data_IF_969675036049
#
_entry.id   IF_969675036049
#
_cell.length_a   1.000
_cell.length_b   1.000
_cell.length_c   1.000
_cell.angle_alpha   90.00
_cell.angle_beta   90.00
_cell.angle_gamma   90.00
#
_symmetry.space_group_name_H-M   'P 1'
#
loop_
_entity.id
_entity.type
_entity.pdbx_description
1 polymer ?
#
# COMPACT_ATOMS: atom_id res chain seq x y z
N UNK A 1 -1.32 -3.84 -19.41
CA UNK A 1 -1.74 -4.59 -18.17
C UNK A 1 -0.87 -4.15 -16.82
N UNK A 2 0.70 -3.73 -17.07
CA UNK A 2 1.55 -3.09 -16.38
C UNK A 2 1.39 -2.23 -15.21
N UNK A 3 0.32 -1.20 -16.24
CA UNK A 3 0.44 0.17 -15.65
C UNK A 3 -0.83 -0.20 -14.74
N UNK A 4 -1.82 -0.22 -14.59
CA UNK A 4 -2.98 -1.27 -13.97
C UNK A 4 -2.36 -1.56 -12.16
N UNK A 5 -1.37 -2.37 -12.84
CA UNK A 5 -0.77 -3.47 -10.99
C UNK A 5 0.08 -2.19 -10.46
N UNK A 6 0.76 -1.81 -11.35
CA UNK A 6 1.61 -0.20 -10.59
C UNK A 6 0.39 0.70 -10.14
N UNK A 7 -0.54 1.49 -10.83
CA UNK A 7 -1.08 2.41 -10.27
C UNK A 7 -2.33 1.61 -8.86
N UNK A 8 -2.59 1.05 -8.97
CA UNK A 8 -3.66 -0.11 -7.73
C UNK A 8 -2.15 -0.42 -6.76
N UNK A 9 -0.85 -0.30 -6.88
CA UNK A 9 -0.34 -0.65 -5.86
C UNK A 9 0.31 0.60 -5.16
N UNK A 10 0.63 1.46 -6.09
CA UNK A 10 0.83 3.01 -5.88
C UNK A 10 -0.54 3.24 -4.63
N UNK A 11 -1.57 2.97 -4.96
CA UNK A 11 -2.62 3.92 -4.67
C UNK A 11 -2.89 3.38 -3.15
N UNK A 12 -2.65 1.78 -3.21
CA UNK A 12 -3.03 1.04 -1.22
C UNK A 12 -2.04 1.47 -0.95
N UNK A 13 -0.30 1.96 -1.40
CA UNK A 13 0.81 2.35 -0.98
C UNK A 13 -0.12 3.82 -0.06
N UNK A 14 -0.22 4.69 -0.91
CA UNK A 14 -0.72 5.80 -0.28
C UNK A 14 -1.77 6.19 0.30
N UNK A 15 -2.42 5.20 0.61
CA UNK A 15 -3.94 4.80 1.35
C UNK A 15 -3.41 4.29 2.99
N UNK A 16 -2.27 3.42 2.89
CA UNK A 16 -1.70 2.99 4.15
C UNK A 16 -0.96 4.08 4.64
N UNK A 17 -0.08 5.10 3.69
CA UNK A 17 0.77 5.75 4.29
C UNK A 17 -0.04 7.23 5.14
N UNK A 18 -1.21 8.28 4.22
CA UNK A 18 -2.35 8.80 4.93
C UNK A 18 -2.67 8.46 5.87
N UNK A 19 -3.44 7.07 5.90
CA UNK A 19 -3.87 6.88 7.46
C UNK A 19 -3.05 6.96 8.19
N UNK A 20 -2.13 6.25 8.01
CA UNK A 20 -1.11 6.72 9.30
C UNK A 20 -0.38 7.77 9.78
N UNK A 21 -0.06 8.82 9.03
CA UNK A 21 -0.25 9.93 8.87
C UNK A 21 -1.29 10.83 9.53
N UNK A 22 -2.47 10.32 9.52
CA UNK A 22 -3.54 11.05 10.00
C UNK A 22 -3.76 11.16 11.26
N UNK A 23 -3.39 8.96 11.63
CA UNK A 23 -3.48 8.35 13.35
C UNK A 23 -1.90 9.87 13.83
N UNK A 24 -1.06 9.62 13.29
CA UNK A 24 -0.19 10.15 14.08
C UNK A 24 -0.27 12.19 14.49
N UNK A 25 -1.13 12.67 13.52
CA UNK A 25 -1.76 13.94 13.72
C UNK A 25 -2.70 13.89 14.64
N UNK A 26 -3.76 13.03 14.85
CA UNK A 26 -4.69 12.86 15.68
C UNK A 26 -4.63 12.61 16.84
N UNK A 27 -3.48 11.78 16.80
CA UNK A 27 -3.07 11.35 18.38
C UNK A 27 -4.01 10.25 18.75
N UNK A 28 -4.53 10.01 17.70
CA UNK A 28 -5.40 8.51 18.06
C UNK A 28 -4.92 7.14 18.12
N UNK A 29 -5.06 6.44 19.63
CA UNK A 29 -4.66 4.45 19.32
C UNK A 29 -5.18 4.12 18.33
N UNK A 30 -3.91 2.89 17.83
CA UNK A 30 -5.42 2.08 16.65
C UNK A 30 -4.52 0.77 17.09
N UNK A 31 -5.68 -0.04 17.79
CA UNK A 31 -5.51 -1.16 18.18
C UNK A 31 -4.73 -2.03 17.55
N UNK A 32 -3.94 -3.21 17.99
CA UNK A 32 -2.88 -3.46 17.11
C UNK A 32 -3.35 -4.57 16.03
N UNK A 33 -4.56 -4.77 15.55
CA UNK A 33 -5.72 -5.30 15.19
C UNK A 33 -5.49 -4.54 13.63
N UNK A 34 -5.47 -2.88 13.95
CA UNK A 34 -5.72 -2.23 12.53
C UNK A 34 -4.31 -1.60 12.30
N UNK A 35 -3.17 -2.23 12.96
CA UNK A 35 -1.67 -1.90 12.57
C UNK A 35 -1.43 -3.14 11.31
N UNK A 36 -2.26 -4.20 11.85
CA UNK A 36 -1.74 -5.58 11.02
C UNK A 36 -2.58 -5.11 9.70
N UNK A 37 -3.42 -4.74 10.30
CA UNK A 37 -4.45 -4.42 8.27
C UNK A 37 -3.45 -3.65 7.75
N UNK A 38 -3.12 -2.74 8.39
CA UNK A 38 -2.29 -1.79 7.66
C UNK A 38 -1.01 -2.38 6.91
N UNK A 39 -0.87 -3.03 7.76
CA UNK A 39 0.60 -3.66 7.15
C UNK A 39 0.32 -4.65 5.90
N UNK A 40 -0.70 -5.40 6.28
CA UNK A 40 -1.25 -6.41 5.68
C UNK A 40 -1.52 -5.81 4.08
N UNK A 41 -2.19 -4.50 4.14
CA UNK A 41 -2.99 -3.24 2.74
C UNK A 41 -1.22 -3.28 2.02
N UNK A 42 -0.41 -2.64 2.97
CA UNK A 42 1.09 -2.17 2.51
C UNK A 42 2.12 -3.24 1.54
N UNK A 43 1.72 -4.48 2.26
CA UNK A 43 2.25 -5.29 1.71
C UNK A 43 1.57 -5.85 0.18
N UNK A 44 0.34 -6.17 0.22
CA UNK A 44 -0.12 -6.55 -1.21
C UNK A 44 0.25 -4.90 -2.25
N UNK A 45 -0.04 -4.13 -1.90
CA UNK A 45 0.60 -2.95 -2.30
C UNK A 45 1.75 -2.82 -3.10
N UNK A 46 3.05 -2.95 -2.49
CA UNK A 46 4.26 -3.56 -2.64
C UNK A 46 4.29 -4.68 -4.00
N UNK A 47 3.56 -5.91 -3.72
CA UNK A 47 3.41 -7.34 -4.00
C UNK A 47 3.06 -6.56 -5.55
N UNK A 48 1.75 -5.91 -5.61
CA UNK A 48 0.81 -5.43 -6.68
C UNK A 48 2.35 -4.18 -7.53
N UNK A 49 3.44 -3.53 -7.72
CA UNK A 49 3.91 -2.95 -8.02
C UNK A 49 5.30 -3.84 -8.19
N UNK A 50 5.66 -4.70 -7.72
CA UNK A 50 6.60 -5.63 -7.88
C UNK A 50 6.57 -6.45 -8.94
N UNK A 51 4.97 -6.66 -9.64
CA UNK A 51 4.34 -7.28 -10.66
C UNK A 51 4.62 -6.27 -11.58
N UNK A 52 4.04 -5.44 -11.66
CA UNK A 52 3.95 -4.29 -12.44
C UNK A 52 5.01 -3.77 -13.03
N UNK A 53 6.72 -3.76 -12.27
CA UNK A 53 7.82 -3.48 -12.57
C UNK A 53 8.06 -5.14 -13.44
N UNK A 54 7.47 -5.91 -13.07
CA UNK A 54 8.47 -7.39 -13.68
C UNK A 54 7.34 -6.96 -14.85
N UNK A 55 6.25 -6.86 -15.07
CA UNK A 55 5.46 -7.00 -16.49
C UNK A 55 6.37 -6.39 -17.34
N UNK A 56 6.30 -5.16 -17.04
CA UNK A 56 7.27 -3.46 -17.52
C UNK A 56 8.43 -4.18 -17.85
N UNK A 57 9.34 -4.77 -17.68
CA UNK A 57 10.58 -5.55 -17.90
C UNK A 57 10.51 -6.80 -18.87
N UNK A 58 9.45 -7.34 -18.77
CA UNK A 58 9.12 -8.18 -19.66
C UNK A 58 9.17 -8.04 -21.55
N UNK A 59 10.17 -8.26 -22.28
CA UNK A 59 9.66 -7.94 -23.29
C UNK A 59 8.65 -8.16 -24.17
#
# INVERSE_FOLDING_TARGET
MSTFFLTVGFTLMMCACARRAYLDITGRWVPVEGYVFGAVISFVGALLILIGILLTAAP
#
